data_IF_266801695780
#
_entry.id   IF_266801695780
#
_cell.length_a   1.000
_cell.length_b   1.000
_cell.length_c   1.000
_cell.angle_alpha   90.00
_cell.angle_beta   90.00
_cell.angle_gamma   90.00
#
_symmetry.space_group_name_H-M   'P 1'
#
loop_
_entity.id
_entity.type
_entity.pdbx_description
1 polymer ?
#
# COMPACT_ATOMS: atom_id res chain seq x y z
N UNK A 1 -25.94 4.90 -12.88
CA UNK A 1 -26.51 3.63 -12.36
C UNK A 1 -25.84 3.72 -11.19
N UNK A 2 -26.09 2.95 -10.18
CA UNK A 2 -25.16 2.75 -9.24
C UNK A 2 -24.23 1.94 -8.82
N UNK A 3 -23.00 1.85 -8.44
CA UNK A 3 -21.87 1.13 -8.56
C UNK A 3 -22.47 -0.41 -7.83
N UNK A 4 -22.90 0.05 -7.14
CA UNK A 4 -23.22 -1.39 -6.00
C UNK A 4 -24.21 -2.59 -7.16
N UNK A 5 -24.34 -2.18 -8.00
CA UNK A 5 -25.22 -2.86 -9.30
C UNK A 5 -24.75 -3.75 -9.53
N UNK A 6 -23.21 -3.27 -10.24
CA UNK A 6 -22.47 -3.14 -11.52
C UNK A 6 -20.99 -4.15 -10.85
N UNK A 7 -20.55 -4.13 -9.41
CA UNK A 7 -19.19 -4.29 -8.57
C UNK A 7 -20.36 -5.02 -7.00
N UNK A 8 -19.12 -6.13 -6.96
CA UNK A 8 -19.26 -6.48 -5.60
C UNK A 8 -17.57 -6.64 -5.11
N UNK A 9 -18.12 -6.65 -3.22
CA UNK A 9 -16.48 -6.75 -2.92
C UNK A 9 -16.30 -8.03 -1.79
N UNK A 10 -15.57 -8.73 -2.44
CA UNK A 10 -15.73 -10.37 -1.44
C UNK A 10 -13.83 -10.14 -0.84
N UNK A 11 -13.90 -10.87 0.30
CA UNK A 11 -12.83 -11.66 0.95
C UNK A 11 -12.38 -12.78 0.01
N UNK A 12 -11.28 -13.12 -0.21
CA UNK A 12 -10.40 -13.89 -1.26
C UNK A 12 -9.04 -14.33 -0.21
N UNK A 13 -9.03 -15.95 -0.94
CA UNK A 13 -7.52 -16.40 -0.65
C UNK A 13 -6.95 -15.53 -1.07
N UNK A 14 -5.38 -15.93 -0.15
CA UNK A 14 -4.14 -15.25 -0.44
C UNK A 14 -3.66 -15.70 -1.68
N UNK A 15 -3.72 -16.14 -2.62
CA UNK A 15 -2.92 -16.87 -3.79
C UNK A 15 -3.65 -16.42 -4.27
N UNK A 16 -5.18 -16.31 -4.47
CA UNK A 16 -5.79 -15.66 -6.01
C UNK A 16 -5.17 -13.80 -5.75
N UNK A 17 -4.45 -13.70 -5.06
CA UNK A 17 -3.70 -12.02 -5.06
C UNK A 17 -2.17 -12.45 -5.82
N UNK A 18 -1.65 -13.25 -5.66
CA UNK A 18 -0.36 -13.34 -6.09
C UNK A 18 0.34 -13.01 -7.78
N UNK A 19 -0.85 -13.51 -8.41
CA UNK A 19 -0.57 -13.20 -9.91
C UNK A 19 -0.58 -11.57 -10.30
N UNK A 20 -1.89 -11.00 -9.88
CA UNK A 20 -1.80 -9.47 -9.54
C UNK A 20 -0.22 -8.58 -9.21
N UNK A 21 -0.14 -9.29 -7.91
CA UNK A 21 0.82 -8.73 -7.32
C UNK A 21 2.57 -8.66 -7.99
N UNK A 22 2.80 -10.02 -8.75
CA UNK A 22 3.83 -10.53 -9.60
C UNK A 22 3.93 -10.11 -10.59
N UNK A 23 2.94 -9.95 -11.46
CA UNK A 23 2.56 -9.32 -12.78
C UNK A 23 2.20 -7.89 -13.05
N UNK A 24 1.37 -7.39 -12.54
CA UNK A 24 0.46 -6.21 -13.16
C UNK A 24 1.16 -5.44 -11.95
N UNK A 25 0.84 -5.25 -10.80
CA UNK A 25 1.64 -4.09 -9.74
C UNK A 25 3.05 -3.99 -9.97
N UNK A 26 3.21 -2.68 -9.84
CA UNK A 26 4.92 -2.07 -10.23
C UNK A 26 5.98 -3.18 -9.74
N UNK A 27 5.17 -3.42 -8.45
CA UNK A 27 6.37 -3.57 -7.25
C UNK A 27 6.95 -5.33 -7.44
N UNK A 28 6.28 -5.29 -8.47
CA UNK A 28 6.78 -7.01 -9.01
C UNK A 28 7.01 -8.02 -7.99
N UNK A 29 6.21 -7.70 -6.52
CA UNK A 29 6.39 -8.99 -5.26
C UNK A 29 5.05 -9.32 -4.55
N UNK A 30 4.81 -10.43 -3.85
CA UNK A 30 4.11 -10.55 -2.95
C UNK A 30 4.48 -9.54 -1.64
N UNK A 31 4.23 -9.26 -1.19
CA UNK A 31 4.28 -8.75 0.64
C UNK A 31 3.75 -9.37 1.94
N UNK A 32 3.42 -9.18 2.83
CA UNK A 32 2.92 -10.02 3.84
C UNK A 32 1.28 -9.76 3.55
N UNK A 33 0.74 -10.57 3.75
CA UNK A 33 -0.99 -10.29 3.52
C UNK A 33 -1.32 -11.29 4.98
N UNK A 34 -2.20 -10.27 5.80
CA UNK A 34 -3.24 -10.74 6.53
C UNK A 34 -4.37 -10.69 5.93
N UNK A 35 -4.94 -9.80 5.05
CA UNK A 35 -6.46 -9.63 4.76
C UNK A 35 -6.16 -9.28 3.01
N UNK A 36 -7.03 -10.26 2.33
CA UNK A 36 -7.20 -10.00 0.72
C UNK A 36 -8.75 -9.58 0.60
N UNK A 37 -9.12 -9.09 -0.81
CA UNK A 37 -10.28 -8.63 -0.83
C UNK A 37 -10.43 -8.66 -2.87
N UNK A 38 -11.15 -9.56 -3.23
CA UNK A 38 -11.42 -9.09 -4.43
C UNK A 38 -12.29 -8.33 -5.35
N UNK A 39 -12.41 -7.51 -6.06
CA UNK A 39 -13.62 -6.30 -6.70
C UNK A 39 -13.92 -7.58 -7.87
N UNK A 40 -15.45 -7.78 -7.82
CA UNK A 40 -15.97 -8.30 -8.89
C UNK A 40 -16.57 -7.43 -9.85
N UNK A 41 -17.37 -7.71 -11.00
CA UNK A 41 -17.87 -7.22 -12.13
C UNK A 41 -19.28 -8.01 -11.72
N UNK A 42 -20.32 -7.71 -13.00
CA UNK A 42 -21.58 -8.09 -12.44
C UNK A 42 -21.88 -9.65 -13.46
N UNK A 43 -20.61 -9.74 -13.78
CA UNK A 43 -20.02 -11.38 -14.44
C UNK A 43 -19.44 -12.30 -13.97
N UNK A 44 -19.20 -11.67 -12.20
CA UNK A 44 -18.59 -12.52 -11.46
C UNK A 44 -16.68 -12.72 -11.89
N UNK A 45 -16.33 -12.10 -12.82
CA UNK A 45 -15.25 -11.17 -12.98
C UNK A 45 -14.44 -10.75 -11.89
N UNK A 46 -12.96 -11.51 -11.66
CA UNK A 46 -12.36 -10.80 -10.56
C UNK A 46 -11.48 -9.22 -11.44
N UNK A 47 -11.97 -8.26 -11.14
CA UNK A 47 -11.52 -7.12 -11.47
C UNK A 47 -10.58 -6.29 -10.75
N UNK A 48 -10.01 -6.73 -9.82
CA UNK A 48 -9.09 -6.30 -9.02
C UNK A 48 -8.93 -6.96 -7.79
N UNK A 49 -7.80 -6.12 -7.12
CA UNK A 49 -6.85 -7.17 -5.38
C UNK A 49 -6.28 -6.35 -4.57
N UNK A 50 -6.93 -6.36 -3.47
CA UNK A 50 -6.45 -5.23 -2.70
C UNK A 50 -5.84 -6.01 -1.56
N UNK A 51 -4.76 -6.02 -0.78
CA UNK A 51 -4.19 -6.38 0.66
C UNK A 51 -3.52 -5.55 1.58
N UNK A 52 -4.55 -6.09 2.70
CA UNK A 52 -3.50 -5.48 4.10
C UNK A 52 -2.95 -6.55 4.69
N UNK A 53 -1.87 -6.50 5.19
CA UNK A 53 -1.01 -6.86 6.47
C UNK A 53 0.15 -5.82 7.42
N UNK A 54 0.99 -6.77 7.62
CA UNK A 54 1.50 -6.49 8.80
C UNK A 54 2.77 -4.94 8.28
N UNK A 55 2.34 -3.47 8.83
CA UNK A 55 3.72 -2.61 8.73
C UNK A 55 5.01 -2.92 9.01
N UNK A 56 6.02 -3.04 7.53
CA UNK A 56 7.40 -3.90 7.90
C UNK A 56 8.16 -2.54 8.91
N UNK A 57 8.06 -1.49 8.76
CA UNK A 57 8.45 -0.48 10.09
C UNK A 57 7.94 -0.79 11.30
N UNK A 58 8.73 -1.32 12.01
CA UNK A 58 8.26 -1.31 13.87
C UNK A 58 8.84 0.31 13.97
N UNK A 59 9.41 0.58 13.72
CA UNK A 59 9.53 2.50 14.38
C UNK A 59 8.40 3.22 13.87
N UNK A 60 7.74 3.23 12.69
CA UNK A 60 6.58 3.38 12.56
C UNK A 60 5.47 3.22 13.19
N UNK A 61 5.06 2.36 13.19
CA UNK A 61 4.02 1.23 14.54
C UNK A 61 4.33 1.68 16.03
N UNK A 62 5.36 1.54 16.20
CA UNK A 62 5.95 2.29 17.83
C UNK A 62 5.56 3.76 18.05
N UNK A 63 5.88 4.72 16.85
CA UNK A 63 6.56 5.88 16.96
C UNK A 63 4.93 6.94 16.73
N UNK A 64 3.73 6.04 15.62
CA UNK A 64 3.22 6.93 14.82
C UNK A 64 2.09 7.55 15.24
N UNK A 65 1.79 6.59 16.89
CA UNK A 65 0.43 7.26 17.59
C UNK A 65 1.49 7.08 19.50
N UNK A 66 2.85 7.34 19.67
CA UNK A 66 3.58 7.43 20.71
C UNK A 66 3.51 6.03 22.17
N UNK A 67 3.70 4.56 20.75
CA UNK A 67 3.34 3.32 21.32
C UNK A 67 1.78 2.54 21.17
N UNK A 68 1.37 3.52 21.45
CA UNK A 68 -0.66 3.15 21.59
C UNK A 68 -0.77 2.56 19.99
N UNK A 69 -1.64 1.47 19.97
CA UNK A 69 -2.72 0.93 18.78
C UNK A 69 -1.50 -0.17 18.08
N UNK A 70 -0.35 -0.87 18.71
CA UNK A 70 0.29 -1.46 17.99
C UNK A 70 -0.09 -2.72 17.51
N UNK A 71 -1.40 -3.00 18.01
CA UNK A 71 -1.54 -4.49 17.74
C UNK A 71 -2.95 -4.67 16.69
N UNK A 72 -3.25 -3.73 16.35
CA UNK A 72 -4.50 -3.22 15.32
C UNK A 72 -4.17 -2.09 14.19
N UNK A 73 -2.60 -2.09 14.10
CA UNK A 73 -1.96 -1.58 13.04
C UNK A 73 -2.02 -2.13 12.09
N UNK A 74 -2.60 -2.04 10.87
CA UNK A 74 -1.97 -2.70 9.41
C UNK A 74 -1.54 -1.77 8.41
N UNK A 75 -1.08 -2.24 7.37
CA UNK A 75 -0.84 -1.66 5.95
C UNK A 75 -1.62 -1.69 4.50
N UNK A 76 -2.46 -0.91 4.05
CA UNK A 76 -2.93 -1.32 3.21
C UNK A 76 -1.53 -1.39 1.83
N UNK A 77 -1.02 -2.44 1.58
CA UNK A 77 0.37 -2.46 1.05
C UNK A 77 -0.11 -2.94 -0.37
N UNK A 78 -1.24 -3.28 -1.19
CA UNK A 78 -1.01 -3.68 -2.39
C UNK A 78 -2.39 -3.43 -3.01
N UNK A 79 -2.63 -2.28 -3.96
CA UNK A 79 -3.75 -2.27 -4.70
C UNK A 79 -3.53 -2.42 -6.11
N UNK A 80 -4.33 -3.39 -6.88
CA UNK A 80 -4.34 -3.43 -8.16
C UNK A 80 -5.74 -3.82 -8.91
N UNK A 81 -6.07 -3.29 -10.01
CA UNK A 81 -6.92 -2.75 -10.75
C UNK A 81 -7.06 -2.97 -12.14
N UNK A 82 -7.97 -3.94 -13.04
CA UNK A 82 -7.88 -3.74 -13.97
C UNK A 82 -8.14 -2.26 -14.94
N UNK A 83 -7.19 -1.93 -16.02
CA UNK A 83 -7.63 -0.41 -16.66
C UNK A 83 -8.86 -0.72 -17.07
N UNK A 84 -9.90 0.75 -17.60
CA UNK A 84 -10.81 1.08 -18.01
C UNK A 84 -12.24 0.83 -16.92
N UNK A 85 -11.79 0.56 -16.16
CA UNK A 85 -12.86 0.40 -14.82
C UNK A 85 -13.86 2.11 -14.72
N UNK A 86 -15.09 1.68 -14.64
CA UNK A 86 -15.87 2.89 -14.11
C UNK A 86 -15.63 4.01 -13.56
N UNK A 87 -15.88 5.62 -13.51
CA UNK A 87 -15.78 6.20 -12.61
C UNK A 87 -16.12 5.79 -11.33
N UNK A 88 -15.41 6.14 -9.91
CA UNK A 88 -15.38 6.08 -8.87
C UNK A 88 -15.16 4.46 -8.32
N UNK A 89 -14.96 3.72 -9.56
CA UNK A 89 -15.06 2.11 -8.80
C UNK A 89 -13.39 1.65 -7.87
N UNK A 90 -12.77 2.42 -8.14
CA UNK A 90 -11.21 2.09 -7.21
C UNK A 90 -11.78 2.71 -5.77
N UNK A 91 -12.36 3.72 -5.47
CA UNK A 91 -12.94 4.30 -3.86
C UNK A 91 -13.92 3.35 -3.60
N UNK A 92 -15.12 2.92 -4.51
CA UNK A 92 -15.37 2.25 -3.98
C UNK A 92 -15.19 0.55 -3.46
N UNK A 93 -14.13 0.33 -4.32
CA UNK A 93 -13.18 -1.30 -4.17
C UNK A 93 -12.37 -0.78 -2.64
N UNK A 94 -12.00 -0.04 -2.31
CA UNK A 94 -11.21 0.56 -0.81
C UNK A 94 -12.28 1.06 0.38
N UNK A 95 -12.75 1.54 0.14
CA UNK A 95 -13.92 1.98 0.81
C UNK A 95 -14.80 0.56 1.59
N UNK A 96 -15.19 0.00 0.35
CA UNK A 96 -15.73 -1.77 0.64
C UNK A 96 -15.06 -2.69 1.83
N UNK A 97 -13.69 -2.84 1.06
CA UNK A 97 -12.60 -3.59 2.02
C UNK A 97 -12.67 -3.30 2.98
N UNK A 98 -12.27 -2.22 3.21
CA UNK A 98 -12.11 -1.58 4.77
C UNK A 98 -13.53 -1.49 5.68
N UNK A 99 -14.47 -1.68 5.04
CA UNK A 99 -15.64 -2.26 6.11
C UNK A 99 -15.68 -3.62 6.56
N UNK A 100 -14.78 -4.68 5.82
CA UNK A 100 -14.66 -5.97 6.12
C UNK A 100 -13.61 -6.25 7.29
N UNK A 101 -12.98 -5.25 7.65
CA UNK A 101 -12.04 -5.42 8.63
C UNK A 101 -12.85 -4.92 10.16
N UNK A 102 -12.16 -5.94 11.42
CA UNK A 102 -12.69 -5.59 12.34
C UNK A 102 -12.22 -4.14 13.22
N UNK A 103 -13.15 -3.93 13.72
CA UNK A 103 -12.77 -2.17 14.51
C UNK A 103 -12.91 -2.78 15.97
N UNK A 104 -11.45 -1.61 16.79
CA UNK A 104 -11.03 -0.59 15.93
C UNK A 104 -10.05 -1.40 15.05
N UNK A 105 -9.54 -0.69 14.24
CA UNK A 105 -8.09 -0.06 13.87
C UNK A 105 -7.27 0.56 13.18
N UNK A 106 -6.32 0.81 13.17
CA UNK A 106 -5.28 1.86 12.39
C UNK A 106 -4.80 1.14 11.00
N UNK A 107 -5.02 1.79 9.70
CA UNK A 107 -4.46 1.58 8.61
C UNK A 107 -3.61 2.96 8.15
N UNK A 108 -2.03 2.35 7.64
CA UNK A 108 -1.09 3.15 7.08
C UNK A 108 -1.12 2.70 5.50
N UNK A 109 -1.13 3.71 4.80
CA UNK A 109 -0.74 3.33 3.48
C UNK A 109 0.21 4.57 2.36
N UNK A 110 0.78 3.85 1.73
CA UNK A 110 1.56 4.96 0.87
C UNK A 110 1.28 4.94 -0.70
N UNK A 111 1.65 6.35 -0.93
CA UNK A 111 1.73 7.00 -2.34
C UNK A 111 2.90 6.89 -2.87
N UNK A 112 3.53 6.42 -3.80
CA UNK A 112 4.84 6.88 -4.20
C UNK A 112 5.30 7.23 -5.58
N UNK A 113 6.15 8.45 -4.82
CA UNK A 113 6.35 9.62 -5.28
C UNK A 113 7.10 9.48 -6.87
N UNK A 114 8.08 8.15 -6.98
CA UNK A 114 9.36 7.68 -8.76
C UNK A 114 7.91 7.05 -9.04
N UNK A 115 6.49 6.71 -8.58
CA UNK A 115 5.50 6.46 -9.72
C UNK A 115 4.49 7.23 -10.02
N UNK A 116 4.91 8.52 -9.58
CA UNK A 116 4.31 10.25 -9.84
C UNK A 116 2.89 9.66 -9.10
N UNK A 117 2.53 8.89 -7.98
CA UNK A 117 1.20 8.83 -7.17
C UNK A 117 1.50 9.79 -6.19
N UNK A 118 0.51 10.83 -6.09
CA UNK A 118 0.03 11.65 -4.61
C UNK A 118 -1.18 11.28 -3.92
N UNK A 119 -1.31 9.76 -4.23
CA UNK A 119 -2.27 9.07 -3.27
C UNK A 119 -3.61 9.37 -3.72
N UNK A 120 -4.43 9.92 -4.71
CA UNK A 120 -5.53 10.20 -5.40
C UNK A 120 -6.61 9.42 -4.45
N UNK A 121 -6.08 8.37 -4.57
CA UNK A 121 -7.45 6.87 -3.89
C UNK A 121 -7.80 7.44 -2.20
N UNK A 122 -6.52 7.51 -1.55
CA UNK A 122 -6.61 7.87 -0.22
C UNK A 122 -7.58 9.10 0.19
N UNK A 123 -7.10 10.10 -0.42
CA UNK A 123 -8.01 11.39 -1.11
C UNK A 123 -9.34 11.19 -1.13
N UNK A 124 -9.38 10.51 -2.52
CA UNK A 124 -10.52 10.05 -2.64
C UNK A 124 -11.81 9.36 -1.48
N UNK A 125 -11.09 8.54 -0.72
CA UNK A 125 -11.92 8.20 0.61
C UNK A 125 -11.28 8.39 2.05
N UNK A 126 -11.17 9.98 1.86
CA UNK A 126 -11.01 10.57 3.76
C UNK A 126 -10.07 10.09 3.97
N UNK A 127 -8.90 9.72 3.70
CA UNK A 127 -7.63 9.58 4.60
C UNK A 127 -7.35 10.09 4.86
N UNK A 128 -6.52 10.95 6.46
CA UNK A 128 -5.19 11.65 6.91
C UNK A 128 -4.09 11.69 6.62
N UNK A 129 -4.04 12.44 5.54
CA UNK A 129 -2.61 12.49 5.31
C UNK A 129 -1.44 13.28 6.00
N UNK A 130 -0.44 13.13 6.14
CA UNK A 130 0.31 13.28 7.26
C UNK A 130 1.83 13.37 6.27
N UNK A 131 1.90 14.41 5.25
CA UNK A 131 3.50 14.42 4.85
C UNK A 131 3.94 13.01 4.09
N UNK A 132 5.60 13.51 3.53
CA UNK A 132 6.32 12.23 2.82
C UNK A 132 6.55 11.91 4.41
N UNK A 133 7.34 10.56 3.95
CA UNK A 133 8.05 9.64 4.82
C UNK A 133 9.53 10.50 4.72
N UNK A 134 10.43 9.98 5.61
CA UNK A 134 11.56 10.40 5.99
C UNK A 134 12.36 9.97 4.81
N UNK A 135 13.54 10.89 4.65
CA UNK A 135 14.58 10.93 3.69
C UNK A 135 15.41 9.55 4.54
N UNK A 136 15.64 8.32 3.45
CA UNK A 136 16.69 7.46 3.46
C UNK A 136 17.17 7.54 2.54
N UNK A 137 18.07 6.77 3.03
CA UNK A 137 19.60 6.83 1.96
C UNK A 137 19.49 4.70 1.85
N UNK A 138 19.70 4.20 0.47
CA UNK A 138 20.34 3.00 0.16
C UNK A 138 20.95 2.46 -0.13
N UNK A 139 21.77 1.71 0.46
CA UNK A 139 22.76 1.11 -0.12
C UNK A 139 22.85 0.31 -1.23
N UNK A 140 23.48 0.47 -2.27
CA UNK A 140 23.55 -0.61 -3.66
C UNK A 140 25.13 -0.77 -4.13
N UNK A 141 25.28 -1.69 -4.34
CA UNK A 141 27.01 -2.41 -4.79
C UNK A 141 26.70 -2.47 -6.80
N UNK A 142 27.70 -1.85 -7.25
CA UNK A 142 28.05 -1.77 -8.96
C UNK A 142 28.01 -2.69 -8.89
N UNK A 143 27.57 -3.16 -10.56
CA UNK A 143 27.31 -4.15 -11.05
C UNK A 143 26.58 -5.25 -10.55
N UNK A 144 25.47 -4.90 -9.89
CA UNK A 144 24.75 -5.92 -9.19
C UNK A 144 23.59 -5.36 -8.49
N UNK A 145 22.42 -5.91 -8.84
CA UNK A 145 20.82 -5.77 -8.88
C UNK A 145 20.61 -6.19 -7.71
N UNK A 146 21.50 -6.50 -6.97
CA UNK A 146 20.83 -6.97 -5.34
C UNK A 146 20.02 -5.80 -4.59
N UNK A 147 19.50 -6.18 -3.56
CA UNK A 147 18.12 -5.00 -3.13
C UNK A 147 18.95 -4.68 -2.26
N UNK A 148 18.82 -3.66 -1.73
CA UNK A 148 19.54 -2.71 -0.30
C UNK A 148 19.56 -3.50 1.09
N UNK A 149 18.56 -3.90 1.20
CA UNK A 149 18.37 -5.14 2.61
C UNK A 149 19.45 -6.12 2.28
N UNK A 150 19.32 -6.96 1.34
CA UNK A 150 20.28 -7.50 1.05
C UNK A 150 22.09 -7.26 0.92
N UNK A 151 22.43 -6.54 0.73
CA UNK A 151 23.27 -5.59 0.90
C UNK A 151 23.80 -5.34 2.33
N UNK A 152 23.05 -4.28 2.90
CA UNK A 152 23.12 -4.29 4.24
C UNK A 152 22.88 -5.88 5.04
N UNK A 153 22.51 -6.29 4.87
CA UNK A 153 22.36 -7.99 5.49
C UNK A 153 23.98 -9.12 5.43
N UNK A 154 24.44 -9.11 4.38
CA UNK A 154 25.71 -9.54 4.00
C UNK A 154 26.84 -8.59 3.43
N UNK A 155 26.56 -7.43 4.11
CA UNK A 155 27.92 -6.33 4.20
C UNK A 155 27.49 -5.38 5.77
N UNK A 156 29.08 -5.03 6.39
CA UNK A 156 28.75 -4.75 7.34
C UNK A 156 28.63 -2.82 6.89
N UNK A 157 28.39 -2.28 8.03
CA UNK A 157 28.28 -1.01 7.77
C UNK A 157 30.40 -0.59 7.18
N UNK A 158 30.96 -0.57 7.88
CA UNK A 158 32.24 -0.63 7.74
C UNK A 158 33.01 -0.85 6.72
N UNK A 159 32.85 -2.12 6.11
CA UNK A 159 32.83 -3.04 5.03
C UNK A 159 32.35 -1.88 3.53
N UNK A 160 31.25 -1.73 3.66
CA UNK A 160 30.60 -0.32 2.73
C UNK A 160 31.09 0.94 2.65
N UNK A 161 31.57 1.30 3.99
CA UNK A 161 32.20 2.79 3.66
C UNK A 161 33.83 2.84 3.22
N UNK A 162 34.23 1.48 3.55
CA UNK A 162 35.60 1.18 3.28
C UNK A 162 35.98 0.93 1.76
N UNK A 163 35.05 0.42 0.92
CA UNK A 163 34.92 0.24 -0.22
C UNK A 163 34.07 0.97 -1.21
N UNK A 164 34.66 2.25 -0.97
CA UNK A 164 32.91 3.39 -2.17
C UNK A 164 33.45 3.02 -4.00
N UNK A 165 34.32 1.76 -4.38
CA UNK A 165 34.70 1.65 -5.49
C UNK A 165 33.48 -0.01 -5.39
N UNK A 166 33.12 -0.47 -4.43
CA UNK A 166 32.13 -1.36 -4.44
C UNK A 166 30.79 -1.29 -4.46
N UNK A 167 30.46 -0.35 -3.66
CA UNK A 167 29.69 0.29 -2.69
C UNK A 167 29.39 1.74 -3.22
N UNK A 168 27.60 2.35 -2.94
CA UNK A 168 27.16 3.81 -3.43
C UNK A 168 26.06 3.84 -2.74
N UNK A 169 25.28 5.27 -2.28
CA UNK A 169 24.65 5.50 -1.94
C UNK A 169 23.61 5.81 -3.02
N UNK A 170 21.99 5.24 -3.24
CA UNK A 170 20.81 6.32 -3.64
C UNK A 170 19.71 7.01 -2.52
N UNK A 171 19.83 7.85 -3.07
CA UNK A 171 18.28 8.06 -2.41
C UNK A 171 17.23 8.01 -2.15
N UNK A 172 16.16 7.19 -1.57
CA UNK A 172 15.42 6.47 -1.54
C UNK A 172 14.56 7.51 -2.05
N UNK A 173 12.92 7.29 -2.64
CA UNK A 173 12.04 8.29 -3.27
C UNK A 173 11.22 8.32 -2.07
N UNK A 174 10.81 9.41 -1.87
CA UNK A 174 10.24 9.40 -0.63
C UNK A 174 8.84 9.36 -0.94
N UNK A 175 7.74 8.84 0.06
CA UNK A 175 6.43 8.23 -0.15
C UNK A 175 4.90 9.30 0.99
N UNK A 176 4.26 9.91 0.11
CA UNK A 176 3.14 10.34 0.65
C UNK A 176 2.68 9.52 1.39
N UNK A 177 2.22 9.70 2.56
CA UNK A 177 2.05 9.20 4.07
C UNK A 177 0.95 9.19 4.20
N UNK A 178 -0.27 8.24 4.35
CA UNK A 178 -1.47 8.14 4.87
C UNK A 178 -2.26 7.40 5.64
N UNK A 179 -3.02 7.65 6.53
CA UNK A 179 -3.66 6.96 7.71
C UNK A 179 -5.07 6.72 7.41
N UNK A 180 -5.67 5.86 7.68
CA UNK A 180 -7.35 5.73 8.38
C UNK A 180 -7.28 5.29 9.49
N UNK A 181 -8.14 5.69 10.14
CA UNK A 181 -8.68 5.64 11.92
C UNK A 181 -10.11 4.40 11.46
N UNK A 182 -10.02 3.30 11.68
CA UNK A 182 -11.51 2.50 12.07
C UNK A 182 -11.87 2.93 13.67
N UNK A 183 -13.26 3.31 13.60
CA UNK A 183 -13.76 3.35 15.06
C UNK A 183 -14.65 4.13 15.06
N UNK A 184 -15.24 4.02 16.34
CA UNK A 184 -16.43 4.83 16.93
C UNK A 184 -15.87 6.20 16.61
N UNK A 185 -16.81 7.27 17.35
CA UNK A 185 -16.33 8.56 16.85
C UNK A 185 -15.37 8.98 18.43
N UNK A 186 -15.69 8.34 19.09
CA UNK A 186 -14.69 8.59 20.58
C UNK A 186 -13.00 7.95 20.14
N UNK A 187 -13.57 6.81 19.49
CA UNK A 187 -12.01 6.36 19.61
C UNK A 187 -10.81 6.89 18.39
N UNK A 188 -11.72 7.79 16.95
CA UNK A 188 -11.49 8.20 16.20
C UNK A 188 -10.87 9.18 16.30
N UNK A 189 -11.29 10.27 17.60
CA UNK A 189 -10.88 11.60 18.32
C UNK A 189 -9.59 11.42 19.22
N UNK A 190 -9.88 10.43 19.72
CA UNK A 190 -8.48 9.49 20.91
C UNK A 190 -7.33 9.06 19.83
N UNK A 191 -7.38 8.62 18.62
CA UNK A 191 -6.32 8.68 17.64
C UNK A 191 -6.04 9.47 17.21
N UNK A 192 -6.85 9.91 16.58
CA UNK A 192 -6.14 11.78 16.03
C UNK A 192 -5.58 12.23 17.41
N UNK A 193 -5.70 12.64 18.73
CA UNK A 193 -4.88 13.01 19.32
C UNK A 193 -4.02 12.55 19.37
N UNK A 194 -3.82 11.56 19.86
CA UNK A 194 -2.00 10.40 19.97
C UNK A 194 -1.18 10.41 18.64
N UNK A 195 -1.64 10.84 17.56
CA UNK A 195 -0.90 10.93 15.70
C UNK A 195 0.28 12.06 16.18
N UNK A 196 1.22 11.34 16.03
CA UNK A 196 2.24 11.76 16.10
C UNK A 196 2.78 12.69 15.20
N UNK A 197 2.23 12.51 13.90
CA UNK A 197 2.34 13.68 12.92
C UNK A 197 1.60 14.23 12.62
N UNK A 198 1.86 15.62 12.05
CA UNK A 198 1.30 16.63 11.48
C UNK A 198 0.20 16.02 10.44
N UNK A 199 -1.29 16.41 10.59
CA UNK A 199 -2.18 16.31 9.42
C UNK A 199 -1.84 17.81 7.98
N UNK A 200 -1.52 17.29 7.13
CA UNK A 200 -1.13 18.06 5.82
C UNK A 200 -2.53 18.24 5.16
N UNK A 201 -2.55 19.24 4.22
CA UNK A 201 -3.55 19.67 2.85
C UNK A 201 -2.90 18.49 2.11
N UNK A 202 -3.91 17.80 1.21
CA UNK A 202 -3.53 16.97 0.25
C UNK A 202 -2.73 17.58 -0.80
N UNK A 203 -1.53 16.69 -1.19
CA UNK A 203 -0.59 17.30 -2.23
C UNK A 203 -1.66 17.07 -3.63
N UNK A 204 -1.30 18.56 -4.43
CA UNK A 204 -1.67 18.81 -5.75
C UNK A 204 -0.97 17.88 -6.61
N UNK A 205 -1.94 18.29 -7.71
CA UNK A 205 -0.74 17.58 -8.98
C UNK A 205 -1.68 16.10 -9.75
N UNK A 206 -1.31 16.02 -11.27
CA UNK A 206 -1.90 15.08 -11.57
C UNK A 206 -0.95 13.49 -11.15
N UNK A 207 -2.04 12.77 -10.86
CA UNK A 207 -1.62 11.27 -10.61
C UNK A 207 -1.35 10.44 -11.91
N UNK A 208 -0.13 10.08 -12.12
CA UNK A 208 -0.04 9.16 -13.31
C UNK A 208 -0.69 7.49 -12.66
N UNK A 209 -0.98 6.70 -14.06
CA UNK A 209 -1.59 5.71 -13.51
C UNK A 209 -0.15 4.46 -13.96
N UNK A 210 0.45 3.97 -13.43
CA UNK A 210 1.20 2.79 -14.03
C UNK A 210 1.10 2.06 -14.93
N UNK A 211 1.25 1.69 -15.64
CA UNK A 211 1.04 0.45 -17.28
C UNK A 211 0.82 -0.47 -16.22
N UNK A 212 -0.10 -0.89 -16.58
CA UNK A 212 -1.03 -2.28 -16.04
C UNK A 212 -1.68 -3.41 -16.95
N UNK A 213 -0.90 -3.05 -18.41
CA UNK A 213 -1.27 -3.72 -19.48
C UNK A 213 -1.31 -5.08 -19.79
N UNK A 214 -0.78 -5.90 -18.32
CA UNK A 214 -0.94 -7.19 -18.02
C UNK A 214 -2.35 -7.53 -17.46
N UNK A 215 -2.65 -8.92 -18.45
CA UNK A 215 -4.18 -9.25 -17.96
C UNK A 215 -3.99 -10.61 -17.20
N UNK A 216 -4.33 -10.48 -16.04
CA UNK A 216 -3.97 -12.23 -15.28
C UNK A 216 -4.80 -13.05 -16.45
N UNK A 217 -5.03 -14.23 -16.06
CA UNK A 217 -5.55 -15.31 -16.77
C UNK A 217 -6.84 -15.47 -16.29
N UNK A 218 -7.89 -15.67 -17.03
CA UNK A 218 -9.05 -15.74 -16.24
C UNK A 218 -9.34 -16.96 -15.84
N UNK A 219 -9.30 -17.29 -14.28
CA UNK A 219 -9.75 -18.28 -14.32
C UNK A 219 -10.91 -19.31 -14.93
N UNK A 220 -10.43 -20.40 -15.68
CA UNK A 220 -11.25 -21.16 -16.54
C UNK A 220 -12.00 -21.90 -15.60
N UNK A 221 -13.34 -21.99 -15.25
CA UNK A 221 -13.82 -22.89 -14.49
C UNK A 221 -13.99 -24.15 -15.39
N UNK A 222 -13.29 -24.87 -14.80
CA UNK A 222 -12.88 -26.24 -15.20
C UNK A 222 -14.29 -26.96 -14.57
N UNK A 223 -14.97 -27.74 -15.52
CA UNK A 223 -16.30 -28.36 -15.28
C UNK A 223 -16.20 -29.77 -14.63
#
# INVERSE_FOLDING_TARGET
MSIHKNYSVKKINNYECHEWFLKKHYAKRIPNIVYCFGLYDINKVLQGVVSFGFPVSRSLIVGAFKGKYQDIFLELNRLCVNDNLGKNVLSFFVSQSIKFLQKPKVIVSYADTSQGHNGYIYQATNWIYTGLSDVHKEWRMYGSNIHSKNVCKNFTLQERRDNPNKFYFIDRPRKHRYFYLIGNKKEKKEMIKNLAYGIEPYPKGNNKKYDASYQCATQGVLF
#
